data_IF_614600687321
#
_entry.id   IF_614600687321
#
_cell.length_a   1.000
_cell.length_b   1.000
_cell.length_c   1.000
_cell.angle_alpha   90.00
_cell.angle_beta   90.00
_cell.angle_gamma   90.00
#
_symmetry.space_group_name_H-M   'P 1'
#
loop_
_entity.id
_entity.type
_entity.pdbx_description
1 polymer ?
#
# COMPACT_ATOMS: atom_id res chain seq x y z
N UNK A 1 16.01 -35.36 -4.47
CA UNK A 1 16.59 -34.39 -4.23
C UNK A 1 15.14 -33.69 -2.92
N UNK A 2 15.52 -33.26 -1.89
CA UNK A 2 14.54 -33.11 -1.35
C UNK A 2 14.53 -31.08 -1.12
N UNK A 3 13.34 -30.98 -1.15
CA UNK A 3 12.73 -29.29 -1.07
C UNK A 3 12.48 -29.09 0.41
N UNK A 4 13.05 -29.53 1.35
CA UNK A 4 12.51 -28.91 2.39
C UNK A 4 13.66 -28.24 2.84
N UNK A 5 12.87 -26.58 3.17
CA UNK A 5 13.33 -25.55 2.64
C UNK A 5 13.43 -24.76 1.91
N UNK A 6 12.53 -25.03 0.83
CA UNK A 6 12.70 -24.31 -0.53
C UNK A 6 11.99 -23.19 -0.04
N UNK A 7 12.16 -21.88 -0.89
CA UNK A 7 11.67 -20.68 -0.83
C UNK A 7 11.17 -20.19 -2.47
N UNK A 8 9.85 -19.67 -1.73
CA UNK A 8 8.91 -19.60 -2.92
C UNK A 8 9.23 -18.14 -3.02
N UNK A 9 9.53 -17.27 -4.07
CA UNK A 9 9.59 -15.99 -4.42
C UNK A 9 8.17 -15.15 -5.37
N UNK A 10 7.87 -14.84 -4.89
CA UNK A 10 6.81 -14.12 -5.25
C UNK A 10 7.14 -12.72 -5.28
N UNK A 11 6.69 -12.50 -6.73
CA UNK A 11 6.65 -10.52 -7.16
C UNK A 11 5.32 -9.96 -6.55
N UNK A 12 5.35 -9.36 -5.69
CA UNK A 12 4.30 -8.36 -5.35
C UNK A 12 4.55 -6.82 -5.68
N UNK A 13 3.14 -6.29 -5.62
CA UNK A 13 3.51 -4.60 -5.63
C UNK A 13 2.68 -3.95 -4.14
N UNK A 14 3.50 -3.64 -3.58
CA UNK A 14 2.81 -2.83 -2.44
C UNK A 14 1.93 -1.49 -2.65
N UNK A 15 0.95 -1.47 -2.09
CA UNK A 15 0.61 -0.20 -1.60
C UNK A 15 0.49 0.53 -0.51
N UNK A 16 1.24 1.51 -0.50
CA UNK A 16 1.44 2.56 0.77
C UNK A 16 0.59 3.98 0.32
N UNK A 17 0.12 4.35 1.65
CA UNK A 17 -0.95 5.54 1.57
C UNK A 17 -0.33 6.48 2.99
N UNK A 18 0.37 6.89 2.33
CA UNK A 18 0.59 8.35 3.76
C UNK A 18 -0.55 9.63 4.14
N UNK A 19 -0.68 9.57 4.75
CA UNK A 19 -1.55 11.25 5.11
C UNK A 19 -0.75 11.80 6.56
N UNK A 20 -0.95 13.17 6.26
CA UNK A 20 -0.27 13.85 7.35
C UNK A 20 -1.49 15.26 7.43
N UNK A 21 -1.81 15.15 8.88
CA UNK A 21 -3.52 16.52 9.05
C UNK A 21 -2.75 17.51 9.75
N UNK A 22 -3.02 18.60 9.29
CA UNK A 22 -2.21 19.84 10.14
C UNK A 22 -2.46 19.90 11.66
N UNK A 23 -4.14 19.41 11.90
CA UNK A 23 -4.10 19.45 13.18
C UNK A 23 -4.55 18.03 14.27
N UNK A 24 -3.45 17.10 13.27
CA UNK A 24 -3.28 15.99 13.85
C UNK A 24 -1.40 15.51 13.81
N UNK A 25 -0.68 16.35 14.25
CA UNK A 25 0.77 15.83 13.93
C UNK A 25 1.05 14.21 13.79
N UNK A 26 2.09 14.02 12.74
CA UNK A 26 2.39 12.77 12.54
C UNK A 26 1.90 12.41 11.34
N UNK A 27 2.31 11.11 10.93
CA UNK A 27 2.54 10.51 9.65
C UNK A 27 1.14 9.12 9.54
N UNK A 28 0.69 9.27 9.28
CA UNK A 28 -0.01 7.56 9.37
C UNK A 28 -0.19 7.18 8.38
N UNK A 29 -0.03 5.90 8.36
CA UNK A 29 0.13 5.37 6.81
C UNK A 29 -0.52 3.66 6.47
N UNK A 30 -0.57 3.45 6.07
CA UNK A 30 -1.15 1.84 5.39
C UNK A 30 -0.61 1.36 4.10
N UNK A 31 -0.29 0.43 4.52
CA UNK A 31 0.42 -0.80 3.96
C UNK A 31 -0.42 -1.75 3.41
N UNK A 32 -0.95 -2.19 2.25
CA UNK A 32 -2.07 -3.05 1.32
C UNK A 32 -1.05 -3.88 0.25
N UNK A 33 -1.01 -5.40 0.12
CA UNK A 33 0.05 -6.30 0.01
C UNK A 33 -0.92 -6.30 -1.81
N UNK A 34 -0.72 -6.08 -3.37
CA UNK A 34 -0.95 -6.45 -4.37
C UNK A 34 -0.24 -7.38 -5.01
N UNK A 35 -0.74 -8.51 -5.65
CA UNK A 35 -0.28 -9.40 -6.67
C UNK A 35 0.23 -8.86 -8.15
N UNK A 36 -0.44 -8.17 -8.29
CA UNK A 36 0.07 -7.30 -9.57
C UNK A 36 -0.17 -5.94 -9.80
N UNK A 37 1.00 -5.30 -10.72
CA UNK A 37 1.15 -3.66 -10.88
C UNK A 37 -0.21 -3.44 -11.21
N UNK A 38 -0.99 -3.76 -11.93
CA UNK A 38 -2.16 -3.27 -12.20
C UNK A 38 -2.95 -3.09 -11.40
N UNK A 39 -3.33 -4.42 -10.43
CA UNK A 39 -3.86 -3.72 -9.37
C UNK A 39 -3.50 -2.99 -8.53
N UNK A 40 -2.53 -2.65 -7.90
CA UNK A 40 -1.81 -1.58 -7.11
C UNK A 40 -1.73 -0.28 -7.60
N UNK A 41 -2.02 -0.30 -9.34
CA UNK A 41 -2.12 1.02 -10.00
C UNK A 41 -3.73 1.35 -9.88
N UNK A 42 -4.73 0.55 -9.87
CA UNK A 42 -6.20 0.41 -9.20
C UNK A 42 -6.40 1.09 -8.05
N UNK A 43 -6.05 0.45 -7.28
CA UNK A 43 -6.27 1.03 -5.89
C UNK A 43 -5.42 2.11 -5.70
N UNK A 44 -4.58 2.53 -6.18
CA UNK A 44 -3.99 3.86 -6.24
C UNK A 44 -4.85 4.70 -6.01
N UNK A 45 -5.58 4.65 -7.35
CA UNK A 45 -6.34 5.14 -7.83
C UNK A 45 -7.53 6.22 -7.31
N UNK A 46 -8.54 4.49 -6.38
CA UNK A 46 -9.20 4.86 -5.65
C UNK A 46 -9.06 5.32 -4.55
N UNK A 47 -8.15 4.97 -3.84
CA UNK A 47 -7.31 5.41 -2.95
C UNK A 47 -7.19 7.15 -2.35
N UNK A 48 -6.35 7.80 -3.76
CA UNK A 48 -6.79 8.75 -4.30
C UNK A 48 -7.58 9.62 -3.68
N UNK A 49 -8.89 9.03 -4.98
CA UNK A 49 -10.45 9.55 -5.03
C UNK A 49 -10.79 9.62 -3.37
N UNK A 50 -10.85 8.52 -2.41
CA UNK A 50 -11.39 8.02 -1.39
C UNK A 50 -10.58 9.29 -0.65
N UNK A 51 -9.46 9.58 -0.46
CA UNK A 51 -8.72 10.43 0.95
C UNK A 51 -9.48 11.99 0.22
N UNK A 52 -9.31 12.47 -1.19
CA UNK A 52 -10.53 13.19 -1.46
C UNK A 52 -11.43 13.84 -0.96
N UNK A 53 -12.22 12.68 -1.27
CA UNK A 53 -13.52 12.40 -1.06
C UNK A 53 -13.96 12.79 0.34
N UNK A 54 -12.86 12.08 1.53
CA UNK A 54 -13.17 12.07 2.94
C UNK A 54 -12.37 13.77 3.47
N UNK A 55 -11.88 14.14 2.66
CA UNK A 55 -11.58 15.43 3.16
C UNK A 55 -12.32 16.38 3.24
N UNK A 56 -13.32 16.21 1.92
CA UNK A 56 -14.35 17.02 1.39
C UNK A 56 -15.11 17.05 2.28
N UNK A 57 -15.46 15.66 2.66
CA UNK A 57 -16.41 15.41 3.72
C UNK A 57 -16.22 16.28 5.19
N UNK A 58 -15.20 15.72 5.47
CA UNK A 58 -14.86 15.55 6.96
C UNK A 58 -14.11 17.85 7.31
N UNK A 59 -14.44 18.61 5.76
CA UNK A 59 -14.17 19.92 6.23
C UNK A 59 -12.56 20.34 6.54
N UNK A 60 -11.68 18.98 5.90
CA UNK A 60 -10.06 19.68 6.18
C UNK A 60 -10.10 20.38 4.55
N UNK A 61 -9.28 21.41 4.75
CA UNK A 61 -8.85 21.83 3.19
C UNK A 61 -7.47 21.69 3.51
N UNK A 62 -7.16 21.39 4.44
CA UNK A 62 -5.08 21.41 3.91
C UNK A 62 -5.07 19.82 4.66
N UNK A 63 -4.36 18.94 3.86
CA UNK A 63 -3.63 17.76 4.42
C UNK A 63 -2.59 17.74 3.15
N UNK A 64 -1.98 16.65 3.91
CA UNK A 64 -0.78 16.04 2.61
C UNK A 64 -1.03 14.48 2.84
N UNK A 65 -0.85 13.93 1.76
CA UNK A 65 -1.61 12.60 0.95
C UNK A 65 -0.15 12.14 -0.02
N UNK A 66 0.27 10.99 0.36
CA UNK A 66 1.16 10.23 -0.93
C UNK A 66 0.10 8.81 -1.34
N UNK A 67 0.61 8.49 -2.46
CA UNK A 67 -0.26 6.78 -2.23
C UNK A 67 1.00 6.64 -3.29
N UNK A 68 1.72 5.28 -2.77
CA UNK A 68 2.75 4.47 -4.37
C UNK A 68 2.52 3.58 -3.80
N UNK A 69 2.78 2.94 -5.28
CA UNK A 69 2.89 1.38 -5.87
C UNK A 69 4.09 0.54 -5.74
N UNK A 70 4.53 -0.09 -4.94
CA UNK A 70 6.40 -0.27 -4.38
C UNK A 70 6.51 -1.48 -4.76
N UNK A 71 7.01 -1.79 -6.51
CA UNK A 71 7.72 -3.38 -6.48
C UNK A 71 8.32 -4.01 -5.88
N UNK A 72 8.44 -5.25 -5.33
CA UNK A 72 9.23 -5.57 -4.39
C UNK A 72 8.65 -7.36 -4.92
N UNK A 73 9.57 -8.20 -3.50
CA UNK A 73 9.53 -9.86 -3.64
C UNK A 73 9.14 -9.92 -2.30
N UNK A 74 8.62 -11.33 -2.22
CA UNK A 74 7.99 -11.62 -1.24
C UNK A 74 8.44 -13.02 -1.04
N UNK A 75 9.29 -13.69 0.08
CA UNK A 75 9.71 -15.05 0.26
C UNK A 75 9.15 -15.55 1.03
N UNK A 76 8.57 -16.71 0.97
CA UNK A 76 8.00 -17.70 1.50
C UNK A 76 8.39 -19.10 1.84
N UNK A 77 9.29 -19.25 3.29
CA UNK A 77 9.96 -20.69 3.47
C UNK A 77 9.14 -21.71 3.21
N UNK A 78 8.92 -22.79 2.56
CA UNK A 78 8.23 -23.73 2.70
C UNK A 78 8.92 -25.08 3.37
N UNK A 79 8.71 -25.37 4.69
CA UNK A 79 9.23 -26.16 5.37
C UNK A 79 8.03 -28.13 5.72
N UNK A 80 8.71 -28.34 4.68
CA UNK A 80 7.67 -29.55 5.09
C UNK A 80 8.90 -30.57 6.34
#
# INVERSE_FOLDING_TARGET
MELAGATLVIKICVLFVFLSLPSSPGIKHISEITFSEQECLMKKELKSVYTEQWALQNGIEQFYYEVKCVETMMFNNINT
#
